data_IF_588797694482
#
_entry.id   IF_588797694482
#
_cell.length_a   1.000
_cell.length_b   1.000
_cell.length_c   1.000
_cell.angle_alpha   90.00
_cell.angle_beta   90.00
_cell.angle_gamma   90.00
#
_symmetry.space_group_name_H-M   'P 1'
#
loop_
_entity.id
_entity.type
_entity.pdbx_description
1 polymer ?
#
# COMPACT_ATOMS: atom_id res chain seq x y z
N UNK A 1 -6.28 -2.37 -12.80
CA UNK A 1 -5.13 -3.95 -13.12
C UNK A 1 -6.47 -4.90 -13.04
N UNK A 2 -7.38 -5.38 -12.62
CA UNK A 2 -7.62 -6.70 -12.70
C UNK A 2 -9.07 -6.22 -13.41
N UNK A 3 -9.87 -7.08 -14.04
CA UNK A 3 -11.49 -6.98 -14.27
C UNK A 3 -12.21 -7.27 -13.46
N UNK A 4 -13.25 -5.99 -13.31
CA UNK A 4 -13.72 -6.03 -11.61
C UNK A 4 -15.12 -7.40 -11.75
N UNK A 5 -15.33 -7.98 -13.19
CA UNK A 5 -15.97 -9.54 -13.08
C UNK A 5 -15.21 -10.39 -12.60
N UNK A 6 -13.89 -10.28 -13.23
CA UNK A 6 -13.05 -11.62 -12.68
C UNK A 6 -12.83 -11.15 -11.24
N UNK A 7 -12.56 -10.29 -10.74
CA UNK A 7 -12.80 -10.40 -9.32
C UNK A 7 -13.55 -10.56 -8.62
N UNK A 8 -15.11 -10.22 -8.78
CA UNK A 8 -16.45 -11.01 -8.57
C UNK A 8 -16.38 -12.46 -8.60
N UNK A 9 -15.89 -13.28 -9.46
CA UNK A 9 -15.80 -14.40 -10.13
C UNK A 9 -14.56 -15.32 -8.72
N UNK A 10 -13.76 -14.68 -8.38
CA UNK A 10 -12.91 -14.69 -7.62
C UNK A 10 -13.56 -14.56 -5.63
N UNK A 11 -14.07 -13.73 -6.01
CA UNK A 11 -14.88 -13.67 -4.29
C UNK A 11 -16.17 -14.48 -3.98
N UNK A 12 -16.68 -14.46 -5.60
CA UNK A 12 -17.58 -15.81 -5.18
C UNK A 12 -17.17 -16.97 -4.55
N UNK A 13 -16.13 -17.50 -5.58
CA UNK A 13 -15.74 -18.83 -5.45
C UNK A 13 -14.82 -18.90 -3.68
N UNK A 14 -14.81 -17.46 -3.11
CA UNK A 14 -13.97 -17.64 -1.51
C UNK A 14 -15.72 -17.44 -0.52
N UNK A 15 -16.77 -17.68 -1.64
CA UNK A 15 -18.01 -17.86 -0.48
C UNK A 15 -18.58 -16.43 -0.47
N UNK A 16 -18.38 -15.23 -0.74
CA UNK A 16 -18.66 -13.92 -0.84
C UNK A 16 -20.09 -13.52 -1.69
N UNK A 17 -20.67 -13.32 -1.37
CA UNK A 17 -21.84 -12.76 -2.42
C UNK A 17 -21.62 -11.34 -2.43
N UNK A 18 -22.73 -11.35 -3.74
CA UNK A 18 -22.20 -9.77 -4.34
C UNK A 18 -22.19 -8.54 -3.53
N UNK A 19 -23.45 -8.68 -2.49
CA UNK A 19 -23.54 -7.35 -2.02
C UNK A 19 -22.54 -7.29 -0.42
N UNK A 20 -22.03 -8.16 -0.28
CA UNK A 20 -20.75 -8.20 0.80
C UNK A 20 -19.10 -7.16 -0.21
N UNK A 21 -19.41 -7.89 -1.50
CA UNK A 21 -18.38 -7.28 -2.04
C UNK A 21 -18.71 -6.59 -3.31
N UNK A 22 -18.31 -5.59 -3.71
CA UNK A 22 -18.82 -4.95 -5.00
C UNK A 22 -17.41 -4.22 -5.86
N UNK A 23 -16.92 -5.24 -6.49
CA UNK A 23 -15.60 -4.38 -7.02
C UNK A 23 -15.79 -3.39 -8.32
N UNK A 24 -15.02 -2.68 -8.36
CA UNK A 24 -15.50 -1.10 -8.90
C UNK A 24 -14.10 -0.76 -9.64
N UNK A 25 -13.74 -0.90 -10.66
CA UNK A 25 -12.64 -0.51 -11.54
C UNK A 25 -12.78 1.31 -11.66
N UNK A 26 -12.18 1.55 -10.90
CA UNK A 26 -11.69 3.18 -10.60
C UNK A 26 -10.02 3.68 -10.26
N UNK A 27 -10.38 4.95 -10.89
CA UNK A 27 -8.91 5.74 -10.45
C UNK A 27 -8.72 6.06 -8.63
N UNK A 28 -7.11 5.84 -8.00
CA UNK A 28 -7.37 6.46 -7.06
C UNK A 28 -7.50 7.55 -6.77
N UNK A 29 -7.29 8.88 -7.64
CA UNK A 29 -7.30 10.26 -8.10
C UNK A 29 -8.40 10.80 -8.44
N UNK A 30 -9.45 10.21 -8.62
CA UNK A 30 -11.21 10.09 -9.01
C UNK A 30 -11.95 9.43 -8.62
N UNK A 31 -12.11 8.73 -7.30
CA UNK A 31 -12.54 7.85 -7.02
C UNK A 31 -14.50 8.30 -7.42
N UNK A 32 -15.38 7.70 -8.10
CA UNK A 32 -16.65 7.58 -8.77
C UNK A 32 -17.67 7.41 -7.05
N UNK A 33 -17.46 8.30 -6.04
CA UNK A 33 -18.16 7.93 -4.83
C UNK A 33 -18.85 9.31 -4.30
N UNK A 34 -19.99 9.52 -3.66
CA UNK A 34 -19.85 10.53 -3.19
C UNK A 34 -19.18 10.87 -1.79
N UNK A 35 -19.24 12.00 -1.35
CA UNK A 35 -18.64 12.33 -0.09
C UNK A 35 -19.20 12.00 1.34
N UNK A 36 -18.25 11.23 2.38
CA UNK A 36 -18.48 10.57 3.18
C UNK A 36 -19.79 9.33 3.00
N UNK A 37 -19.28 8.91 2.08
CA UNK A 37 -19.78 7.21 1.74
C UNK A 37 -18.89 6.15 2.14
N UNK A 38 -17.74 6.27 2.65
CA UNK A 38 -17.08 5.18 3.87
C UNK A 38 -17.04 5.07 4.76
N UNK A 39 -17.17 4.23 5.83
CA UNK A 39 -16.65 4.11 7.23
C UNK A 39 -15.28 4.06 7.64
N UNK A 40 -14.50 3.13 6.47
CA UNK A 40 -12.93 3.12 6.37
C UNK A 40 -13.01 3.04 4.72
N UNK A 41 -11.16 3.39 5.16
CA UNK A 41 -10.58 3.08 3.52
C UNK A 41 -9.51 2.12 3.94
N UNK A 42 -9.24 1.39 3.10
CA UNK A 42 -8.09 0.34 3.28
C UNK A 42 -7.61 0.33 2.30
N UNK A 43 -6.24 0.51 1.92
CA UNK A 43 -4.99 0.29 1.05
C UNK A 43 -3.98 -0.16 1.42
N UNK A 44 -3.54 -1.57 0.46
CA UNK A 44 -2.86 -2.51 1.02
C UNK A 44 -1.57 -2.73 -0.47
N UNK A 45 -0.77 -2.35 -0.52
CA UNK A 45 0.52 -2.28 -1.54
C UNK A 45 0.04 -1.39 -2.91
N UNK A 46 -0.80 -0.24 -2.75
CA UNK A 46 -0.95 0.77 -3.54
C UNK A 46 -0.59 1.88 -3.49
N UNK A 47 -0.61 2.11 -2.30
CA UNK A 47 -0.84 3.70 -1.69
C UNK A 47 0.83 4.53 -2.16
N UNK A 48 1.82 3.72 -2.16
CA UNK A 48 3.16 3.84 -2.30
C UNK A 48 3.14 4.99 -3.89
N UNK A 49 2.16 3.97 -5.29
CA UNK A 49 2.12 4.66 -5.80
C UNK A 49 1.50 6.54 -6.30
N UNK A 50 0.83 7.00 -5.65
CA UNK A 50 -0.12 8.08 -5.83
C UNK A 50 0.11 8.41 -4.54
N UNK A 51 0.32 8.31 -3.06
CA UNK A 51 0.25 9.04 -1.75
C UNK A 51 1.36 9.92 -1.53
N UNK A 52 2.54 9.98 -2.58
CA UNK A 52 3.46 11.26 -2.63
C UNK A 52 2.77 12.06 -2.29
N UNK A 53 2.14 12.68 -2.98
CA UNK A 53 1.56 14.00 -2.94
C UNK A 53 1.10 14.26 -1.43
N UNK A 54 2.05 15.38 -0.53
CA UNK A 54 1.67 16.05 0.80
C UNK A 54 -0.35 16.56 0.94
N UNK A 55 -0.57 16.25 -0.21
CA UNK A 55 -2.17 16.78 -0.51
C UNK A 55 -3.10 15.83 -0.79
N UNK A 56 -2.18 14.98 -1.42
CA UNK A 56 -3.34 13.51 -1.46
C UNK A 56 -4.54 12.87 -0.88
N UNK A 57 -4.41 13.08 0.76
CA UNK A 57 -5.32 12.55 1.64
C UNK A 57 -6.54 13.74 2.00
N UNK A 58 -5.60 14.36 1.97
CA UNK A 58 -7.03 15.55 2.54
C UNK A 58 -7.60 16.48 0.74
N UNK A 59 -7.24 15.95 -0.43
CA UNK A 59 -7.98 16.73 -1.11
C UNK A 59 -8.26 15.31 -2.15
N UNK A 60 -8.13 14.20 -1.52
CA UNK A 60 -8.60 13.05 -2.89
C UNK A 60 -9.15 11.78 -1.95
N UNK A 61 -8.99 11.49 -1.14
CA UNK A 61 -9.41 10.30 0.16
C UNK A 61 -9.86 10.82 1.03
N UNK A 62 -9.66 11.50 1.68
CA UNK A 62 -10.50 12.07 3.09
C UNK A 62 -11.84 12.55 2.53
N UNK A 63 -12.04 13.02 1.54
CA UNK A 63 -13.62 13.37 1.08
C UNK A 63 -14.43 12.66 0.84
N UNK A 64 -13.94 10.77 1.03
CA UNK A 64 -14.95 10.00 0.67
C UNK A 64 -15.16 9.32 2.06
N UNK A 65 -14.85 9.64 3.45
CA UNK A 65 -14.22 9.01 3.90
C UNK A 65 -15.08 9.59 5.51
N UNK A 66 -15.98 9.23 6.00
CA UNK A 66 -16.91 9.86 6.93
C UNK A 66 -16.23 10.47 8.61
N UNK A 67 -16.38 11.32 8.61
CA UNK A 67 -15.97 11.97 9.90
C UNK A 67 -15.36 10.86 10.97
N UNK A 68 -14.71 11.18 11.77
CA UNK A 68 -14.09 9.85 12.38
C UNK A 68 -13.81 8.42 11.89
N UNK A 69 -13.96 8.46 10.59
CA UNK A 69 -14.09 7.06 10.19
C UNK A 69 -12.23 7.07 10.14
N UNK A 70 -11.74 6.04 9.35
CA UNK A 70 -10.48 5.29 9.80
C UNK A 70 -9.47 5.33 8.16
N UNK A 71 -8.40 5.53 8.25
CA UNK A 71 -7.76 5.06 6.82
C UNK A 71 -6.89 4.12 7.43
N UNK A 72 -6.44 2.92 6.67
CA UNK A 72 -5.56 1.47 6.77
C UNK A 72 -4.73 1.69 5.38
N UNK A 73 -3.33 1.70 5.67
CA UNK A 73 -2.45 1.58 4.81
C UNK A 73 -1.24 1.02 4.92
N UNK A 74 -0.95 -0.37 4.21
CA UNK A 74 0.20 -1.24 4.22
C UNK A 74 0.49 -1.09 2.97
N UNK A 75 2.03 -0.60 3.05
CA UNK A 75 2.85 -0.55 1.86
C UNK A 75 4.37 -0.96 1.89
N UNK A 76 4.92 -1.45 0.83
CA UNK A 76 6.15 -2.02 0.81
C UNK A 76 7.07 -0.90 0.97
N UNK A 77 8.43 -0.98 1.38
CA UNK A 77 9.08 0.03 1.94
C UNK A 77 10.74 -0.36 2.71
N UNK A 78 11.27 0.54 2.80
CA UNK A 78 12.59 0.51 2.89
C UNK A 78 12.83 0.58 4.63
N UNK A 79 13.26 -0.10 5.69
CA UNK A 79 14.33 0.17 6.81
C UNK A 79 14.45 1.58 7.10
N UNK A 80 15.37 1.61 6.11
CA UNK A 80 16.67 2.95 5.93
C UNK A 80 16.35 3.13 4.52
N UNK A 81 16.32 4.41 4.14
CA UNK A 81 16.33 5.23 2.82
C UNK A 81 17.97 4.62 2.48
N UNK A 82 17.74 4.13 1.10
CA UNK A 82 19.32 3.87 0.40
C UNK A 82 19.10 4.22 -0.77
N UNK A 83 18.40 5.22 -1.11
CA UNK A 83 18.24 6.14 -2.71
C UNK A 83 19.39 6.36 -3.33
N UNK A 84 20.17 6.94 -2.25
CA UNK A 84 21.67 7.44 -3.13
C UNK A 84 22.46 6.27 -3.16
N UNK A 85 22.34 5.12 -2.64
CA UNK A 85 23.55 4.30 -3.02
C UNK A 85 22.68 2.45 -2.90
N UNK A 86 22.06 2.30 -4.13
CA UNK A 86 21.06 1.26 -4.01
C UNK A 86 21.92 0.02 -3.92
N UNK A 87 21.36 -0.83 -2.63
CA UNK A 87 22.15 -2.05 -2.92
C UNK A 87 22.28 -3.42 -3.93
N UNK A 88 23.25 -3.76 -4.33
CA UNK A 88 22.88 -4.81 -5.86
C UNK A 88 21.98 -5.48 -5.24
N UNK A 89 21.74 -6.34 -4.47
CA UNK A 89 20.72 -7.48 -3.95
C UNK A 89 19.67 -6.85 -4.49
N UNK A 90 19.14 -5.33 -4.20
CA UNK A 90 17.74 -5.04 -4.29
C UNK A 90 17.52 -4.89 -6.09
N UNK A 91 18.80 -4.66 -7.03
CA UNK A 91 18.48 -4.43 -8.40
C UNK A 91 18.52 -6.03 -8.93
N UNK A 92 18.51 -7.35 -8.28
CA UNK A 92 18.40 -8.15 -9.00
C UNK A 92 17.28 -8.92 -9.16
N UNK A 93 16.23 -7.55 -8.79
CA UNK A 93 14.54 -7.93 -8.57
C UNK A 93 14.05 -6.79 -8.87
N UNK A 94 14.30 -5.58 -8.72
CA UNK A 94 13.43 -4.08 -9.01
C UNK A 94 14.90 -3.11 -9.85
N UNK A 95 13.88 -2.75 -10.72
CA UNK A 95 14.83 -1.52 -11.17
C UNK A 95 15.08 -0.12 -9.61
N UNK A 96 15.66 0.58 -10.24
CA UNK A 96 15.98 2.24 -9.39
C UNK A 96 14.22 3.01 -9.14
N UNK A 97 13.97 2.84 -10.56
CA UNK A 97 12.69 3.55 -10.73
C UNK A 97 11.49 2.64 -9.97
N UNK A 98 11.69 1.41 -10.13
CA UNK A 98 10.64 0.61 -9.54
C UNK A 98 10.96 0.83 -7.34
N UNK A 99 11.95 0.90 -7.29
CA UNK A 99 12.75 0.84 -5.92
C UNK A 99 12.20 2.57 -5.50
N UNK A 100 12.05 3.57 -6.10
CA UNK A 100 11.84 5.23 -5.78
C UNK A 100 10.54 4.87 -5.29
N UNK A 101 9.27 4.07 -5.09
CA UNK A 101 8.11 3.95 -5.02
C UNK A 101 8.48 3.09 -3.15
N UNK A 102 9.68 3.01 -2.97
CA UNK A 102 9.70 2.09 -1.36
C UNK A 102 10.34 3.08 -0.08
N UNK A 103 10.06 3.78 -0.15
CA UNK A 103 10.63 4.58 1.30
C UNK A 103 10.47 4.53 2.81
N UNK A 104 11.17 4.87 3.32
CA UNK A 104 11.24 4.50 4.95
C UNK A 104 10.11 5.20 6.11
N UNK A 105 9.99 4.95 6.87
CA UNK A 105 9.03 5.66 7.78
C UNK A 105 9.35 7.10 7.91
N UNK A 106 10.73 7.66 8.11
CA UNK A 106 10.83 8.85 8.24
C UNK A 106 10.13 9.86 6.78
N UNK A 107 10.12 8.84 5.52
CA UNK A 107 9.54 9.50 4.06
C UNK A 107 7.82 10.02 4.82
N UNK A 108 7.69 8.74 4.95
CA UNK A 108 5.78 8.94 5.01
C UNK A 108 5.37 9.75 6.26
N UNK A 109 6.10 9.54 7.53
CA UNK A 109 5.94 10.74 8.49
C UNK A 109 5.76 12.28 7.97
N UNK A 110 6.63 12.44 6.69
CA UNK A 110 7.12 13.55 6.42
C UNK A 110 5.72 14.29 5.25
N UNK A 111 5.90 13.46 4.73
CA UNK A 111 4.58 13.65 3.89
C UNK A 111 3.06 13.52 4.49
N UNK A 112 2.90 12.74 5.87
CA UNK A 112 1.67 12.13 6.47
C UNK A 112 1.30 13.71 7.18
N UNK A 113 2.39 14.36 7.42
CA UNK A 113 2.22 15.44 8.75
C UNK A 113 1.87 16.87 8.25
N UNK A 114 1.60 17.02 6.67
CA UNK A 114 0.79 17.96 6.28
C UNK A 114 -0.21 17.73 5.81
N UNK A 115 -0.91 16.79 6.33
CA UNK A 115 -2.39 16.24 6.49
C UNK A 115 -2.89 17.18 7.34
N UNK A 116 -4.19 18.04 7.27
CA UNK A 116 -5.28 18.31 8.25
C UNK A 116 -6.35 17.69 8.73
N UNK A 117 -6.63 16.89 7.60
CA UNK A 117 -8.22 16.73 7.69
C UNK A 117 -8.60 15.23 8.70
N UNK A 118 -7.00 14.52 9.01
CA UNK A 118 -6.89 13.62 9.93
C UNK A 118 -5.57 13.77 10.99
N UNK A 119 -6.04 13.08 12.02
CA UNK A 119 -5.50 12.83 12.92
C UNK A 119 -4.30 11.52 12.62
N UNK A 120 -2.82 11.41 13.09
CA UNK A 120 -2.23 9.92 13.03
C UNK A 120 -2.49 9.02 14.00
N UNK A 121 -2.84 8.19 14.19
CA UNK A 121 -2.73 6.76 15.54
C UNK A 121 -1.66 6.09 15.49
N UNK A 122 -1.18 5.41 14.10
CA UNK A 122 0.45 5.04 14.10
C UNK A 122 0.93 4.91 13.25
N UNK A 123 2.41 4.74 12.86
CA UNK A 123 2.80 4.96 11.77
C UNK A 123 4.64 3.51 12.35
N UNK A 124 4.27 2.73 11.82
CA UNK A 124 5.45 1.59 12.39
C UNK A 124 5.53 0.50 11.01
N UNK A 125 6.68 -0.39 11.26
CA UNK A 125 6.94 -1.43 10.78
C UNK A 125 5.96 -2.47 11.44
N UNK A 126 5.56 -3.29 9.90
CA UNK A 126 5.01 -4.02 9.94
C UNK A 126 5.99 -5.15 11.10
N UNK A 127 4.81 -5.91 12.26
CA UNK A 127 5.72 -7.24 12.90
C UNK A 127 5.69 -8.65 12.22
N UNK A 128 4.54 -8.55 10.99
CA UNK A 128 4.29 -9.68 10.35
C UNK A 128 5.22 -9.22 8.93
N UNK A 129 5.85 -8.31 8.87
CA UNK A 129 7.11 -8.44 7.53
C UNK A 129 7.61 -9.24 6.94
N UNK A 130 8.57 -10.33 7.89
CA UNK A 130 8.80 -11.69 7.34
C UNK A 130 7.96 -12.65 7.11
N UNK A 131 6.56 -12.83 7.47
CA UNK A 131 5.45 -13.56 7.48
C UNK A 131 4.89 -12.99 5.84
N UNK A 132 4.69 -11.55 5.58
CA UNK A 132 4.25 -11.66 4.54
C UNK A 132 5.35 -11.79 3.22
N UNK A 133 6.62 -11.58 3.71
CA UNK A 133 7.60 -11.88 2.41
C UNK A 133 7.73 -13.73 1.87
N UNK A 134 7.38 -14.21 2.85
CA UNK A 134 7.62 -15.83 3.41
C UNK A 134 6.37 -16.40 2.24
N UNK A 135 5.26 -15.32 2.88
CA UNK A 135 3.63 -16.08 1.59
C UNK A 135 3.88 -15.46 0.27
N UNK A 136 4.34 -14.04 -0.02
CA UNK A 136 4.59 -13.27 -1.61
C UNK A 136 5.68 -14.44 -2.02
N UNK A 137 6.36 -14.55 -1.62
CA UNK A 137 7.94 -15.71 -2.20
C UNK A 137 7.39 -16.97 -2.46
N UNK A 138 6.46 -17.25 -2.38
CA UNK A 138 5.19 -18.97 -2.33
C UNK A 138 5.06 -18.77 -3.52
N UNK A 139 4.05 -17.60 -3.90
CA UNK A 139 3.36 -17.46 -5.13
C UNK A 139 3.89 -17.63 -6.33
N UNK A 140 3.13 -18.49 -7.28
CA UNK A 140 3.64 -18.97 -8.81
C UNK A 140 3.13 -17.86 -9.57
N UNK A 141 3.01 -16.55 -9.25
CA UNK A 141 3.26 -15.55 -10.57
C UNK A 141 4.01 -14.86 -10.78
N UNK A 142 4.16 -14.15 -11.71
CA UNK A 142 5.73 -13.18 -12.09
C UNK A 142 6.21 -12.72 -11.54
N UNK A 143 5.59 -11.47 -10.60
CA UNK A 143 5.97 -10.54 -9.76
C UNK A 143 6.98 -11.39 -8.64
N UNK A 144 6.48 -12.20 -8.01
CA UNK A 144 6.65 -12.89 -6.77
C UNK A 144 8.21 -14.00 -7.25
N UNK A 145 8.02 -14.59 -8.69
CA UNK A 145 9.28 -15.20 -9.15
C UNK A 145 10.26 -14.23 -9.31
N UNK A 146 9.87 -13.18 -9.77
CA UNK A 146 11.16 -12.05 -10.50
C UNK A 146 11.91 -11.44 -8.82
N UNK A 147 10.77 -11.23 -7.57
CA UNK A 147 11.25 -11.02 -6.46
C UNK A 147 12.14 -11.82 -5.52
N UNK A 148 12.15 -13.15 -5.75
CA UNK A 148 12.78 -14.55 -4.84
C UNK A 148 14.84 -13.74 -5.25
N UNK A 149 14.91 -13.66 -6.87
CA UNK A 149 15.84 -13.37 -6.87
C UNK A 149 16.93 -12.35 -5.85
N UNK A 150 16.24 -10.96 -5.48
CA UNK A 150 17.30 -10.39 -4.82
C UNK A 150 16.74 -10.82 -3.01
N UNK A 151 15.79 -11.40 -2.51
CA UNK A 151 15.73 -12.17 -1.44
C UNK A 151 16.50 -12.86 -1.09
N UNK A 152 16.80 -13.99 -1.98
CA UNK A 152 17.42 -15.14 -1.65
C UNK A 152 19.20 -14.48 -1.99
N UNK A 153 18.97 -13.78 -2.37
CA UNK A 153 20.61 -12.42 -2.51
C UNK A 153 20.75 -11.73 -0.83
N UNK A 154 19.22 -11.82 -0.01
CA UNK A 154 19.85 -10.92 1.22
C UNK A 154 19.15 -9.74 1.41
N UNK A 155 18.22 -9.25 -0.31
CA UNK A 155 17.91 -8.00 0.27
C UNK A 155 16.74 -7.92 0.91
N UNK A 156 15.75 -8.75 1.59
CA UNK A 156 14.89 -8.37 2.67
C UNK A 156 15.56 -7.78 4.13
N UNK A 157 16.81 -8.05 4.09
CA UNK A 157 17.62 -6.85 5.41
C UNK A 157 17.19 -5.66 4.88
N UNK A 158 17.06 -5.22 3.86
CA UNK A 158 16.82 -3.61 3.72
C UNK A 158 15.42 -3.06 3.45
N UNK A 159 14.57 -3.76 3.26
CA UNK A 159 13.00 -3.87 2.99
C UNK A 159 11.92 -3.98 4.23
N UNK A 160 10.97 -3.56 4.42
CA UNK A 160 9.95 -3.72 5.48
C UNK A 160 8.54 -3.72 5.33
N UNK A 161 7.70 -3.69 5.76
CA UNK A 161 6.25 -3.44 5.42
C UNK A 161 6.10 -2.09 6.25
N UNK A 162 5.11 -1.25 6.04
CA UNK A 162 5.24 0.34 7.11
C UNK A 162 3.30 0.04 6.51
N UNK A 163 3.08 -0.17 8.26
CA UNK A 163 1.85 0.45 8.45
C UNK A 163 1.42 1.40 8.94
N UNK A 164 0.74 2.49 8.48
CA UNK A 164 -0.37 3.82 8.80
C UNK A 164 -1.80 3.58 9.02
N UNK A 165 -1.79 4.23 9.93
CA UNK A 165 -3.55 4.46 10.46
C UNK A 165 -3.98 5.74 10.97
N UNK A 166 -4.84 6.46 10.28
CA UNK A 166 -5.15 7.79 10.51
C UNK A 166 -6.31 7.74 10.68
N UNK A 167 -6.76 8.49 11.30
CA UNK A 167 -8.13 9.13 11.86
C UNK A 167 -8.99 10.31 11.19
N UNK A 168 -9.76 10.37 10.78
CA UNK A 168 -10.47 11.50 9.95
C UNK A 168 -11.02 12.05 10.74
N UNK A 169 -10.58 13.50 11.29
CA UNK A 169 -11.30 14.67 12.18
C UNK A 169 -12.71 15.19 11.98
#
# INVERSE_FOLDING_TARGET
WSDPEDNRKFFRKMGLSDEQIIPVKADATALPFEEEFFDAIISTDSYNYFGRDPKFLDDKLLPYLKHGGYVYIAIPGMKKDCHSNLPPELLLSWTPDQLDYMHDIMYWENIIRHCKGARVISIHEMESNEEVWNDWLKQENEYAISDRKAMEAGGGKYLNFISIVLQRL
#
